data_IF_811844753011
#
_entry.id   IF_811844753011
#
_cell.length_a   1.000
_cell.length_b   1.000
_cell.length_c   1.000
_cell.angle_alpha   90.00
_cell.angle_beta   90.00
_cell.angle_gamma   90.00
#
_symmetry.space_group_name_H-M   'P 1'
#
loop_
_entity.id
_entity.type
_entity.pdbx_description
1 polymer ?
#
# COMPACT_ATOMS: atom_id res chain seq x y z
N UNK A 1 -25.26 -14.27 -10.18
CA UNK A 1 -23.91 -14.65 -9.39
C UNK A 1 -23.08 -13.69 -10.28
N UNK A 2 -22.68 -12.32 -9.23
CA UNK A 2 -21.56 -11.47 -10.06
C UNK A 2 -20.21 -12.14 -10.20
N UNK A 3 -19.46 -12.28 -11.27
CA UNK A 3 -18.40 -12.38 -11.80
C UNK A 3 -17.42 -11.24 -11.53
N UNK A 4 -17.07 -11.46 -10.08
CA UNK A 4 -15.99 -11.28 -9.47
C UNK A 4 -14.29 -11.01 -9.83
N UNK A 5 -14.34 -12.24 -10.48
CA UNK A 5 -13.17 -12.42 -11.37
C UNK A 5 -12.79 -11.63 -12.77
N UNK A 6 -14.01 -11.59 -13.29
CA UNK A 6 -14.15 -10.77 -14.22
C UNK A 6 -13.98 -9.36 -14.22
N UNK A 7 -14.97 -9.02 -13.25
CA UNK A 7 -14.39 -7.35 -12.55
C UNK A 7 -13.03 -6.58 -11.81
N UNK A 8 -12.25 -7.64 -11.61
CA UNK A 8 -11.12 -7.60 -11.12
C UNK A 8 -10.07 -7.58 -12.23
N UNK A 9 -10.05 -8.55 -12.87
CA UNK A 9 -9.22 -8.12 -14.30
C UNK A 9 -9.94 -6.87 -15.01
N UNK A 10 -11.05 -6.59 -15.16
CA UNK A 10 -11.32 -5.20 -15.39
C UNK A 10 -10.83 -4.19 -14.54
N UNK A 11 -10.74 -3.82 -13.34
CA UNK A 11 -9.78 -3.29 -12.46
C UNK A 11 -8.59 -3.04 -12.67
N UNK A 12 -8.04 -4.02 -12.53
CA UNK A 12 -6.49 -3.84 -12.99
C UNK A 12 -5.96 -3.61 -14.55
N UNK A 13 -6.88 -4.05 -15.17
CA UNK A 13 -7.19 -3.34 -16.94
C UNK A 13 -6.91 -1.72 -16.74
N UNK A 14 -7.30 -1.23 -16.10
CA UNK A 14 -8.22 -0.05 -15.87
C UNK A 14 -6.58 0.99 -14.96
N UNK A 15 -6.20 0.61 -14.34
CA UNK A 15 -5.46 0.74 -13.23
C UNK A 15 -3.60 0.92 -14.08
N UNK A 16 -3.65 -0.48 -15.19
CA UNK A 16 -2.25 -0.45 -15.76
C UNK A 16 -2.32 0.20 -16.85
N UNK A 17 -3.40 0.94 -17.78
CA UNK A 17 -3.75 1.64 -18.38
C UNK A 17 -3.64 3.18 -18.15
N UNK A 18 -4.13 3.62 -17.52
CA UNK A 18 -4.35 4.90 -16.52
C UNK A 18 -2.50 4.97 -16.24
N UNK A 19 -2.05 4.42 -15.93
CA UNK A 19 -0.47 3.96 -15.34
C UNK A 19 0.31 3.76 -16.99
N UNK A 20 -0.02 4.02 -17.98
CA UNK A 20 0.92 3.80 -19.28
C UNK A 20 1.40 2.17 -19.83
N UNK A 21 1.22 1.72 -18.63
CA UNK A 21 1.72 -0.16 -18.75
C UNK A 21 1.03 -0.68 -20.08
N UNK A 22 0.85 -0.31 -21.30
CA UNK A 22 0.30 -0.81 -22.47
C UNK A 22 0.88 -2.30 -22.45
N UNK A 23 1.79 -2.89 -22.14
CA UNK A 23 2.28 -4.54 -22.34
C UNK A 23 1.13 -5.26 -21.44
N UNK A 24 1.06 -4.69 -20.13
CA UNK A 24 0.27 -5.56 -19.29
C UNK A 24 -1.02 -5.14 -19.22
N UNK A 25 -1.49 -3.95 -19.63
CA UNK A 25 -2.90 -3.93 -19.99
C UNK A 25 -3.27 -4.61 -20.97
N UNK A 26 -2.82 -4.69 -22.18
CA UNK A 26 -3.21 -5.52 -23.07
C UNK A 26 -3.19 -6.47 -22.65
N UNK A 27 -2.10 -7.11 -22.19
CA UNK A 27 -2.13 -8.73 -21.35
C UNK A 27 -3.66 -8.88 -20.79
N UNK A 28 -3.53 -8.16 -19.68
CA UNK A 28 -4.75 -8.72 -18.90
C UNK A 28 -6.22 -8.49 -20.06
N UNK A 29 -6.38 -7.87 -21.05
CA UNK A 29 -7.30 -7.56 -21.62
C UNK A 29 -7.73 -8.69 -22.66
N UNK A 30 -6.76 -9.79 -22.78
CA UNK A 30 -6.50 -10.82 -23.34
C UNK A 30 -7.18 -12.20 -22.27
N UNK A 31 -6.55 -11.98 -21.23
CA UNK A 31 -7.14 -12.47 -20.21
C UNK A 31 -9.01 -12.61 -19.71
N UNK A 32 -9.45 -11.09 -19.91
CA UNK A 32 -10.76 -10.86 -19.57
C UNK A 32 -11.67 -11.51 -21.12
N UNK A 33 -10.73 -11.70 -22.55
CA UNK A 33 -11.71 -12.09 -23.70
C UNK A 33 -11.50 -13.88 -23.45
N UNK A 34 -10.15 -14.45 -23.12
CA UNK A 34 -10.40 -15.67 -22.62
C UNK A 34 -10.93 -16.51 -21.70
N UNK A 35 -11.24 -15.79 -20.16
CA UNK A 35 -12.25 -15.86 -19.42
C UNK A 35 -13.83 -15.73 -19.87
N UNK A 36 -13.67 -14.65 -20.94
CA UNK A 36 -15.49 -14.16 -21.25
C UNK A 36 -15.65 -15.78 -22.41
N UNK A 37 -14.72 -16.05 -23.29
CA UNK A 37 -15.40 -16.76 -24.06
C UNK A 37 -15.30 -18.29 -23.85
N UNK A 38 -14.19 -19.13 -23.30
CA UNK A 38 -13.62 -19.95 -22.67
C UNK A 38 -13.44 -20.82 -21.74
N UNK A 39 -13.71 -19.16 -20.68
CA UNK A 39 -13.45 -19.84 -18.95
C UNK A 39 -12.30 -20.29 -18.46
N UNK A 40 -11.26 -19.67 -19.64
CA UNK A 40 -10.02 -20.20 -19.60
C UNK A 40 -8.84 -18.99 -18.40
N UNK A 41 -7.82 -19.58 -17.64
CA UNK A 41 -6.91 -18.82 -16.53
C UNK A 41 -5.73 -19.12 -16.95
N UNK A 42 -5.35 -19.92 -17.79
CA UNK A 42 -3.93 -20.25 -17.97
C UNK A 42 -2.85 -18.80 -18.57
N UNK A 43 -3.42 -17.92 -19.65
CA UNK A 43 -2.59 -16.83 -19.86
C UNK A 43 -2.30 -15.70 -18.34
N UNK A 44 -3.66 -15.76 -17.70
CA UNK A 44 -3.20 -14.97 -16.38
C UNK A 44 -2.52 -15.53 -15.79
N UNK A 45 -2.28 -16.61 -15.29
CA UNK A 45 -1.68 -17.31 -14.44
C UNK A 45 0.40 -17.32 -15.02
N UNK A 46 0.11 -17.15 -16.16
CA UNK A 46 0.99 -17.11 -16.86
C UNK A 46 2.07 -15.72 -16.32
N UNK A 47 1.15 -14.81 -15.76
CA UNK A 47 1.60 -13.19 -15.68
C UNK A 47 2.78 -13.30 -14.48
N UNK A 48 2.38 -14.11 -13.49
CA UNK A 48 3.09 -14.04 -12.31
C UNK A 48 4.27 -14.39 -12.04
N UNK A 49 5.11 -15.11 -13.42
CA UNK A 49 6.35 -15.69 -12.98
C UNK A 49 7.13 -14.93 -13.67
N UNK A 50 8.60 -15.36 -13.09
CA UNK A 50 9.66 -14.54 -13.52
C UNK A 50 10.68 -13.42 -13.60
N UNK A 51 11.27 -12.47 -14.03
CA UNK A 51 11.78 -11.42 -13.88
C UNK A 51 10.56 -10.52 -14.96
N UNK A 52 10.51 -9.44 -14.55
CA UNK A 52 9.55 -8.31 -15.05
C UNK A 52 8.25 -8.76 -15.58
N UNK A 53 7.40 -9.88 -14.27
CA UNK A 53 6.29 -10.28 -14.33
C UNK A 53 5.26 -9.30 -13.85
N UNK A 54 3.76 -8.98 -13.64
CA UNK A 54 3.24 -8.03 -13.49
C UNK A 54 3.15 -8.39 -11.60
N UNK A 55 4.14 -9.16 -11.21
CA UNK A 55 4.34 -9.10 -9.99
C UNK A 55 5.37 -8.00 -9.50
N UNK A 56 6.23 -7.47 -10.38
CA UNK A 56 7.28 -6.70 -10.48
C UNK A 56 6.83 -5.17 -10.79
N UNK A 57 5.68 -5.10 -10.86
CA UNK A 57 4.78 -3.78 -11.33
C UNK A 57 4.17 -3.41 -10.09
N UNK A 58 4.72 -1.77 -10.37
CA UNK A 58 4.20 -0.35 -9.36
C UNK A 58 2.93 -0.21 -10.68
N UNK A 59 2.02 1.00 -10.00
CA UNK A 59 0.69 1.53 -10.71
C UNK A 59 0.55 2.86 -9.83
N UNK A 60 0.34 3.99 -10.53
CA UNK A 60 0.23 4.95 -9.63
C UNK A 60 1.45 6.06 -9.38
N UNK A 61 1.95 7.12 -8.97
CA UNK A 61 2.85 8.21 -8.50
C UNK A 61 3.24 7.88 -6.76
N UNK A 62 3.92 9.02 -6.19
CA UNK A 62 4.56 8.73 -5.30
C UNK A 62 3.14 9.82 -3.84
N UNK A 63 2.14 10.75 -4.80
CA UNK A 63 1.50 11.51 -4.33
C UNK A 63 0.24 10.37 -3.57
N UNK A 64 -0.62 11.15 -2.91
CA UNK A 64 -1.77 10.12 -2.32
C UNK A 64 -2.47 9.36 -2.99
N UNK A 65 -3.16 9.88 -4.26
CA UNK A 65 -3.96 8.73 -4.88
C UNK A 65 -2.94 7.81 -5.72
N UNK A 66 -1.85 8.34 -6.04
CA UNK A 66 -0.95 7.01 -6.75
C UNK A 66 -0.65 5.55 -5.19
N UNK A 67 -0.57 6.07 -4.31
CA UNK A 67 0.26 5.25 -3.11
C UNK A 67 -1.50 4.10 -3.15
N UNK A 68 -2.61 4.78 -3.06
CA UNK A 68 -3.80 3.93 -2.70
C UNK A 68 -4.45 3.36 -3.78
N UNK A 69 -3.85 3.40 -5.05
CA UNK A 69 -3.70 3.59 -6.52
C UNK A 69 -2.95 2.31 -6.58
N UNK A 70 -2.05 1.97 -6.02
CA UNK A 70 -0.82 0.95 -6.03
C UNK A 70 -1.09 -0.12 -5.22
N UNK A 71 -1.87 0.18 -3.96
CA UNK A 71 -2.48 -0.78 -3.15
C UNK A 71 -3.41 -1.50 -3.80
N UNK A 72 -4.54 -0.86 -4.21
CA UNK A 72 -5.47 -1.46 -4.99
C UNK A 72 -4.72 -2.15 -5.97
N UNK A 73 -4.03 -2.03 -6.93
CA UNK A 73 -3.00 -2.60 -7.81
C UNK A 73 -3.05 -4.19 -7.02
N UNK A 74 -2.07 -4.24 -5.55
CA UNK A 74 -1.37 -5.30 -5.52
C UNK A 74 -2.90 -6.34 -4.68
N UNK A 75 -3.10 -5.24 -4.04
CA UNK A 75 -4.69 -6.16 -3.03
C UNK A 75 -5.37 -6.98 -4.51
N UNK A 76 -5.63 -6.39 -5.78
CA UNK A 76 -6.43 -6.83 -6.41
C UNK A 76 -5.63 -8.45 -7.54
N UNK A 77 -4.32 -8.02 -7.66
CA UNK A 77 -3.55 -9.18 -8.01
C UNK A 77 -3.61 -10.17 -7.43
N UNK A 78 -3.78 -9.94 -6.03
CA UNK A 78 -3.85 -11.64 -4.88
C UNK A 78 -4.80 -12.07 -5.20
N UNK A 79 -6.14 -11.36 -5.17
CA UNK A 79 -7.41 -11.61 -5.29
C UNK A 79 -7.67 -12.88 -6.78
N UNK A 80 -7.56 -12.08 -8.00
CA UNK A 80 -7.54 -12.94 -9.01
C UNK A 80 -6.69 -13.79 -9.06
N UNK A 81 -5.57 -13.82 -9.25
CA UNK A 81 -4.46 -14.87 -8.74
C UNK A 81 -4.72 -16.25 -7.79
N UNK A 82 -5.64 -16.09 -6.93
CA UNK A 82 -6.24 -16.78 -5.81
C UNK A 82 -7.30 -17.30 -6.58
N UNK A 83 -8.70 -16.45 -6.85
CA UNK A 83 -9.45 -17.05 -7.59
C UNK A 83 -9.32 -18.15 -9.18
N UNK A 84 -7.86 -17.40 -9.93
CA UNK A 84 -7.91 -18.59 -11.09
C UNK A 84 -6.91 -19.57 -10.67
N UNK A 85 -6.14 -19.50 -9.57
CA UNK A 85 -5.58 -20.82 -9.19
C UNK A 85 -6.36 -22.06 -8.58
N UNK A 86 -7.76 -21.70 -8.45
CA UNK A 86 -9.22 -22.29 -7.70
C UNK A 86 -8.36 -22.72 -5.88
N UNK A 87 -8.13 -22.00 -5.75
CA UNK A 87 -7.67 -21.76 -4.46
C UNK A 87 -8.95 -21.48 -3.38
N UNK A 88 -9.77 -20.54 -4.43
CA UNK A 88 -10.96 -20.05 -3.58
C UNK A 88 -12.11 -20.09 -4.45
N UNK A 89 -13.43 -20.48 -4.22
CA UNK A 89 -13.95 -20.43 -5.23
C UNK A 89 -15.16 -19.14 -5.45
N UNK A 90 -14.73 -18.20 -4.42
CA UNK A 90 -15.64 -16.87 -4.39
C UNK A 90 -14.69 -15.73 -3.79
N UNK A 91 -14.53 -14.44 -3.76
CA UNK A 91 -14.01 -13.60 -2.95
C UNK A 91 -14.53 -13.65 -1.57
N UNK A 92 -13.04 -13.86 -0.45
CA UNK A 92 -13.40 -13.94 0.37
C UNK A 92 -14.21 -12.45 1.10
N UNK A 93 -14.88 -12.90 2.13
CA UNK A 93 -15.37 -11.91 2.99
C UNK A 93 -14.82 -11.72 4.50
N UNK A 94 -13.17 -12.41 4.28
CA UNK A 94 -12.50 -11.77 5.51
C UNK A 94 -11.45 -11.12 5.30
N UNK A 95 -11.80 -9.52 5.98
CA UNK A 95 -10.70 -8.07 5.39
C UNK A 95 -9.74 -8.86 5.71
N UNK A 96 -8.85 -10.20 6.42
CA UNK A 96 -7.61 -9.94 6.25
C UNK A 96 -6.88 -10.56 4.76
N UNK A 97 -7.62 -11.18 4.08
CA UNK A 97 -7.27 -11.30 3.06
C UNK A 97 -6.58 -10.39 2.27
N UNK A 98 -7.51 -9.63 2.08
CA UNK A 98 -7.13 -8.04 1.41
C UNK A 98 -6.09 -7.37 1.91
N UNK A 99 -6.04 -7.47 2.88
CA UNK A 99 -4.66 -6.84 3.86
C UNK A 99 -2.98 -6.57 3.16
N UNK A 100 -2.91 -5.72 2.01
CA UNK A 100 -1.30 -5.57 1.90
C UNK A 100 -0.14 -4.91 2.66
N UNK A 101 0.78 -5.15 2.77
CA UNK A 101 1.34 -3.79 3.71
C UNK A 101 1.55 -4.31 4.88
N UNK A 102 2.17 -2.80 5.95
CA UNK A 102 2.79 -3.37 7.50
C UNK A 102 1.60 -2.46 7.74
N UNK A 103 0.73 -3.04 9.11
CA UNK A 103 0.45 -2.38 10.16
C UNK A 103 1.10 -0.89 10.55
N UNK A 104 2.23 -0.59 10.42
CA UNK A 104 3.55 0.71 11.37
C UNK A 104 3.10 1.46 10.05
N UNK A 105 3.91 2.52 10.74
CA UNK A 105 3.96 3.82 9.93
C UNK A 105 5.83 4.00 10.03
N UNK A 106 5.64 3.46 8.38
CA UNK A 106 7.50 3.68 8.04
C UNK A 106 7.77 4.98 8.00
N UNK A 107 9.35 5.60 7.91
CA UNK A 107 9.84 6.63 7.70
C UNK A 107 11.58 6.50 8.06
N UNK A 108 12.00 7.60 8.54
CA UNK A 108 13.85 8.12 8.70
C UNK A 108 14.04 7.93 9.57
N UNK A 109 15.18 7.55 10.69
CA UNK A 109 15.35 7.67 11.78
C UNK A 109 17.35 7.63 11.39
N UNK A 110 17.66 9.23 12.13
CA UNK A 110 19.18 8.63 11.99
C UNK A 110 19.68 7.90 13.23
N UNK A 111 20.22 7.36 12.89
CA UNK A 111 20.83 6.51 14.21
C UNK A 111 22.06 7.28 15.57
N UNK A 112 22.47 8.27 14.59
CA UNK A 112 23.94 8.80 15.59
C UNK A 112 22.90 10.28 16.53
N UNK A 113 21.56 10.99 16.06
CA UNK A 113 21.12 11.74 16.25
C UNK A 113 19.95 11.70 16.63
N UNK A 114 19.59 10.67 16.40
CA UNK A 114 17.80 10.60 16.88
C UNK A 114 16.72 11.37 15.63
N UNK A 115 17.33 12.28 14.68
CA UNK A 115 16.50 12.98 14.04
C UNK A 115 15.33 12.09 13.00
N UNK A 116 13.99 12.47 13.03
CA UNK A 116 13.37 11.24 12.22
C UNK A 116 12.32 11.50 11.39
N UNK A 117 12.43 11.36 10.28
CA UNK A 117 11.44 11.86 9.49
C UNK A 117 10.32 10.76 8.40
N UNK A 118 9.08 11.38 8.81
CA UNK A 118 8.18 10.41 7.98
C UNK A 118 7.31 11.30 6.63
N UNK A 119 7.46 10.67 6.07
CA UNK A 119 6.72 11.36 4.86
C UNK A 119 5.23 11.23 4.34
N UNK A 120 4.13 12.29 3.84
CA UNK A 120 2.88 12.03 3.67
C UNK A 120 2.74 10.54 2.95
N UNK A 121 3.37 10.33 2.34
CA UNK A 121 2.72 9.01 1.09
C UNK A 121 3.25 7.59 2.22
N UNK A 122 3.99 7.55 3.61
CA UNK A 122 3.68 6.83 4.61
C UNK A 122 3.06 6.97 5.54
N UNK A 123 2.19 8.04 5.55
CA UNK A 123 0.92 8.05 6.16
C UNK A 123 -0.28 7.42 5.20
N UNK A 124 -0.19 7.64 4.00
CA UNK A 124 -1.33 7.10 3.15
C UNK A 124 -1.09 5.62 2.67
N UNK A 125 0.37 4.88 2.63
CA UNK A 125 0.35 3.58 2.80
C UNK A 125 -0.05 2.95 3.91
N UNK A 126 0.08 3.76 5.03
CA UNK A 126 -0.32 3.04 6.44
C UNK A 126 -2.17 2.97 5.93
N UNK A 127 -2.49 4.05 5.75
CA UNK A 127 -4.16 4.54 6.04
C UNK A 127 -4.45 3.28 4.47
N UNK A 128 -3.96 3.11 3.56
CA UNK A 128 -4.72 2.06 2.24
C UNK A 128 -4.97 0.99 2.91
N UNK A 129 -3.74 0.61 4.17
CA UNK A 129 -3.63 -0.76 4.74
C UNK A 129 -4.59 -1.09 5.67
N UNK A 130 -4.56 -0.06 5.95
CA UNK A 130 -5.81 -0.15 7.66
C UNK A 130 -7.29 0.09 6.91
N UNK A 131 -7.63 0.81 5.61
CA UNK A 131 -9.07 0.48 5.07
C UNK A 131 -9.64 0.28 4.03
N UNK A 132 -8.59 0.23 3.58
CA UNK A 132 -8.74 -0.55 1.93
C UNK A 132 -9.29 -2.33 2.03
N UNK A 133 -9.09 -2.81 3.15
CA UNK A 133 -9.17 -4.46 3.42
C UNK A 133 -10.88 -4.53 3.13
N UNK A 134 -11.88 -3.87 4.20
CA UNK A 134 -12.75 -3.26 5.15
C UNK A 134 -13.64 -2.89 3.43
N UNK A 135 -13.18 -1.72 2.84
CA UNK A 135 -13.99 -1.28 1.50
C UNK A 135 -13.96 -2.19 0.72
N UNK A 136 -13.07 -3.27 0.16
CA UNK A 136 -12.71 -4.53 -0.39
C UNK A 136 -14.22 -5.09 0.10
N UNK A 137 -13.91 -5.95 1.06
CA UNK A 137 -14.99 -6.37 1.67
C UNK A 137 -16.95 -6.01 1.46
N UNK A 138 -16.65 -4.77 1.87
CA UNK A 138 -17.96 -4.39 1.53
C UNK A 138 -18.78 -3.74 0.10
N UNK A 139 -17.60 -3.30 -0.62
CA UNK A 139 -18.35 -3.26 -2.28
C UNK A 139 -18.53 -4.46 -2.81
N UNK A 140 -17.43 -5.77 -2.25
CA UNK A 140 -18.26 -7.50 -2.67
C UNK A 140 -19.70 -7.59 -2.49
N UNK A 141 -19.61 -7.30 -0.88
CA UNK A 141 -20.80 -7.56 -0.51
C UNK A 141 -22.25 -7.13 -1.27
N UNK A 142 -21.84 -5.89 -1.44
CA UNK A 142 -22.67 -4.80 -2.41
C UNK A 142 -22.79 -4.94 -4.08
N UNK A 143 -22.42 -5.91 -4.44
CA UNK A 143 -21.68 -6.05 -5.69
C UNK A 143 -21.32 -5.02 -6.61
N UNK A 144 -20.56 -4.03 -6.31
CA UNK A 144 -19.80 -2.62 -6.43
C UNK A 144 -18.57 -2.48 -6.24
N UNK A 145 -17.76 -3.94 -6.44
CA UNK A 145 -16.46 -4.06 -6.55
C UNK A 145 -15.73 -3.31 -7.60
N UNK A 146 -16.00 -2.45 -8.52
CA UNK A 146 -15.79 -1.39 -9.68
C UNK A 146 -15.65 -0.21 -8.96
N UNK A 147 -16.23 0.29 -7.97
CA UNK A 147 -16.59 1.25 -7.09
C UNK A 147 -14.84 1.78 -6.15
N UNK A 148 -14.22 0.76 -6.28
CA UNK A 148 -12.86 0.88 -6.08
C UNK A 148 -12.32 1.57 -6.40
N UNK A 149 -12.38 2.03 -7.73
CA UNK A 149 -11.39 2.76 -8.68
C UNK A 149 -11.55 4.37 -8.37
N UNK A 150 -12.63 4.49 -7.49
CA UNK A 150 -13.28 6.23 -7.13
C UNK A 150 -12.54 6.92 -6.17
N UNK A 151 -11.23 6.83 -6.43
CA UNK A 151 -9.86 6.98 -5.20
C UNK A 151 -9.81 8.37 -4.54
N UNK A 152 -11.22 9.32 -5.60
CA UNK A 152 -11.02 10.97 -4.65
C UNK A 152 -12.02 10.75 -3.71
N UNK A 153 -12.90 10.30 -4.04
CA UNK A 153 -14.03 9.62 -3.23
C UNK A 153 -13.95 9.08 -1.67
N UNK A 154 -12.75 7.95 -1.89
CA UNK A 154 -12.17 7.19 -0.82
C UNK A 154 -11.79 7.65 -0.13
N UNK A 155 -10.90 8.47 -0.37
CA UNK A 155 -9.92 9.31 0.16
C UNK A 155 -10.20 10.65 0.89
N UNK A 156 -11.23 10.77 0.64
CA UNK A 156 -12.05 11.77 0.89
C UNK A 156 -13.14 11.40 1.97
N UNK A 157 -13.14 10.43 2.12
CA UNK A 157 -14.24 9.69 3.62
C UNK A 157 -14.00 10.36 5.07
N UNK A 158 -14.97 10.96 5.64
CA UNK A 158 -15.08 11.24 6.66
C UNK A 158 -13.51 10.85 7.93
N UNK A 159 -13.55 9.30 7.85
CA UNK A 159 -13.44 8.36 8.76
C UNK A 159 -11.64 8.38 8.53
N UNK A 160 -11.50 8.49 6.81
CA UNK A 160 -9.78 8.64 6.19
C UNK A 160 -9.21 9.94 6.54
N UNK A 161 -9.95 10.71 6.38
CA UNK A 161 -9.61 12.36 6.73
C UNK A 161 -9.33 12.74 8.15
N UNK A 162 -10.05 12.46 9.02
CA UNK A 162 -9.58 12.54 10.57
C UNK A 162 -9.04 11.47 11.13
N UNK A 163 -8.48 10.21 10.42
CA UNK A 163 -7.92 9.23 11.25
C UNK A 163 -6.38 10.12 10.17
N UNK A 164 -6.24 10.17 9.22
CA UNK A 164 -5.17 11.00 8.69
C UNK A 164 -4.76 12.13 9.50
N UNK A 165 -5.45 13.09 9.58
CA UNK A 165 -4.66 14.68 10.45
C UNK A 165 -4.98 13.97 12.30
N UNK A 166 -5.21 12.87 12.78
CA UNK A 166 -4.81 12.47 14.22
C UNK A 166 -3.40 12.30 13.63
N UNK A 167 -2.96 10.80 12.83
CA UNK A 167 -1.34 10.21 12.66
C UNK A 167 -0.89 11.74 12.31
N UNK A 168 -1.19 12.59 11.46
CA UNK A 168 0.06 13.93 11.58
C UNK A 168 -0.45 14.76 13.06
N UNK A 169 -0.95 14.70 14.07
CA UNK A 169 -0.52 15.64 15.30
C UNK A 169 -0.14 14.29 16.35
N UNK A 170 0.20 13.35 16.00
CA UNK A 170 0.57 12.18 16.73
C UNK A 170 2.13 12.68 15.95
N UNK A 171 2.41 12.64 14.56
CA UNK A 171 3.61 13.02 14.57
C UNK A 171 4.41 14.20 14.65
N UNK A 172 3.39 15.34 14.66
CA UNK A 172 4.49 16.36 15.10
C UNK A 172 4.36 16.49 16.96
N UNK A 173 3.40 16.00 17.61
CA UNK A 173 3.85 15.70 18.95
C UNK A 173 4.88 15.07 19.68
N UNK A 174 5.31 14.08 18.37
CA UNK A 174 6.36 13.17 18.75
C UNK A 174 7.99 13.70 18.25
N UNK A 175 7.48 15.01 18.05
CA UNK A 175 8.67 15.77 17.62
C UNK A 175 9.55 15.16 16.19
N UNK A 176 8.49 14.40 15.72
CA UNK A 176 9.34 13.70 13.85
C UNK A 176 8.84 15.13 13.24
N UNK A 177 9.77 15.00 12.27
CA UNK A 177 9.78 16.15 10.61
C UNK A 177 8.67 15.47 9.75
N UNK A 178 7.50 15.91 9.49
CA UNK A 178 6.28 15.15 8.46
C UNK A 178 7.27 16.31 6.91
N UNK A 179 7.15 15.81 5.98
CA UNK A 179 7.86 15.94 5.06
C UNK A 179 6.35 15.90 3.96
N UNK A 180 6.60 16.34 2.56
CA UNK A 180 5.76 15.92 1.58
C UNK A 180 6.52 15.19 0.57
N UNK A 181 7.73 14.92 0.57
CA UNK A 181 8.33 14.09 -0.51
C UNK A 181 8.62 12.68 -0.42
N UNK A 182 9.14 12.28 -1.38
CA UNK A 182 9.35 10.38 -0.69
C UNK A 182 10.91 9.91 -1.54
N UNK A 183 11.93 11.06 -1.44
CA UNK A 183 13.14 11.37 -1.23
C UNK A 183 13.83 10.49 -0.10
N UNK A 184 15.42 9.87 -0.83
CA UNK A 184 15.98 9.19 0.16
C UNK A 184 17.07 10.30 0.83
N UNK A 185 16.76 9.57 1.91
CA UNK A 185 17.59 10.46 3.20
C UNK A 185 19.01 9.52 3.30
N UNK A 186 20.03 10.02 2.20
CA UNK A 186 21.01 10.20 2.50
C UNK A 186 21.71 10.59 3.27
N UNK A 187 21.86 11.41 4.18
CA UNK A 187 22.27 12.24 5.08
C UNK A 187 21.11 13.28 5.82
N UNK A 188 21.86 13.19 7.00
CA UNK A 188 21.14 13.56 8.24
C UNK A 188 21.27 15.35 8.46
N UNK A 189 19.73 15.88 8.26
CA UNK A 189 19.83 17.36 8.44
C UNK A 189 20.38 18.21 9.36
N UNK A 190 19.85 17.21 10.68
CA UNK A 190 20.95 17.92 12.06
C UNK A 190 22.14 17.82 12.29
N UNK A 191 22.83 16.36 12.07
CA UNK A 191 24.25 16.25 12.03
C UNK A 191 24.72 15.33 11.00
N UNK A 192 24.25 15.94 9.90
CA UNK A 192 24.99 15.49 8.72
C UNK A 192 25.60 13.78 8.50
N UNK A 193 25.27 12.82 9.57
CA UNK A 193 25.51 11.62 9.76
C UNK A 193 24.64 10.94 8.22
N UNK A 194 25.81 10.03 7.98
CA UNK A 194 25.19 8.79 6.88
C UNK A 194 24.49 7.83 7.48
N UNK A 195 24.23 7.48 9.26
CA UNK A 195 23.65 6.30 9.33
C UNK A 195 22.18 6.59 9.86
N UNK A 196 22.14 6.31 8.55
CA UNK A 196 20.18 6.68 8.54
C UNK A 196 19.38 5.10 7.96
N UNK A 197 18.56 4.89 8.34
CA UNK A 197 17.56 3.92 8.44
C UNK A 197 15.94 4.08 8.31
N UNK A 198 15.69 3.08 7.64
CA UNK A 198 13.81 2.76 8.08
C UNK A 198 14.07 2.71 9.35
N UNK A 199 12.90 3.31 10.06
CA UNK A 199 12.58 3.18 11.31
C UNK A 199 10.97 2.74 11.26
N UNK A 200 9.84 2.30 12.59
CA UNK A 200 8.97 2.46 12.26
C UNK A 200 8.08 2.56 13.40
N UNK A 201 6.95 3.00 13.14
CA UNK A 201 6.22 3.53 14.45
C UNK A 201 4.80 2.94 14.42
N UNK A 202 4.01 2.47 15.38
CA UNK A 202 3.00 1.76 15.44
C UNK A 202 1.95 2.85 16.35
N UNK A 203 0.17 3.18 16.32
CA UNK A 203 -0.20 4.00 17.18
C UNK A 203 -0.81 2.79 18.49
N UNK A 204 -0.71 3.26 19.31
CA UNK A 204 -1.32 2.73 20.44
C UNK A 204 -2.69 3.60 21.23
N UNK A 205 -3.29 3.16 21.78
CA UNK A 205 -4.24 3.34 23.10
C UNK A 205 -5.09 4.55 22.18
N UNK A 206 -5.84 3.26 21.13
CA UNK A 206 -6.94 4.10 20.15
C UNK A 206 -6.40 5.58 19.02
N UNK A 207 -5.32 5.14 18.69
CA UNK A 207 -4.54 6.53 18.19
C UNK A 207 -4.41 7.79 19.52
N UNK A 208 -4.28 7.84 20.44
CA UNK A 208 -3.96 8.98 21.20
C UNK A 208 -2.09 9.11 21.04
N UNK A 209 -1.12 7.69 20.92
CA UNK A 209 0.39 7.78 21.27
C UNK A 209 0.65 7.21 19.67
N UNK A 210 2.27 7.70 19.07
CA UNK A 210 2.73 7.21 18.89
C UNK A 210 3.71 6.86 19.32
N UNK A 211 4.60 5.28 19.17
CA UNK A 211 5.05 4.76 20.11
C UNK A 211 6.18 3.97 18.59
N UNK A 212 7.61 3.94 19.14
CA UNK A 212 8.90 3.22 18.35
C UNK A 212 8.03 1.49 18.40
N UNK A 213 8.24 0.85 17.42
CA UNK A 213 8.03 -0.14 16.63
C UNK A 213 9.09 -1.39 17.71
N UNK A 214 9.03 -2.17 17.65
CA UNK A 214 9.64 -3.41 18.66
C UNK A 214 11.61 -3.89 17.79
N UNK A 215 10.75 -3.70 16.09
CA UNK A 215 12.19 -4.52 15.40
C UNK A 215 12.83 -3.39 14.38
N UNK A 216 12.73 -2.25 14.86
CA UNK A 216 13.73 -0.99 15.12
C UNK A 216 15.29 -1.53 15.02
N UNK A 217 16.09 -1.06 14.10
CA UNK A 217 17.40 -0.77 14.72
C UNK A 217 18.02 0.00 15.73
N UNK A 218 18.48 -0.53 16.37
CA UNK A 218 18.96 0.38 18.24
C UNK A 218 19.85 1.38 17.82
N UNK A 219 19.53 2.68 18.25
CA UNK A 219 20.45 4.05 18.10
C UNK A 219 22.20 3.46 18.28
N UNK A 220 22.78 4.29 17.86
CA UNK A 220 24.24 4.53 18.23
C UNK A 220 24.52 4.71 19.89
N UNK A 221 25.01 4.12 20.69
CA UNK A 221 25.48 4.80 21.60
C UNK A 221 26.61 5.54 21.42
N UNK A 222 26.57 6.29 22.32
CA UNK A 222 27.56 7.63 22.46
C UNK A 222 28.14 6.80 22.53
N UNK A 223 29.67 6.13 22.01
CA UNK A 223 30.74 6.10 22.51
C UNK A 223 31.48 7.08 23.20
N UNK A 224 31.35 7.25 24.57
CA UNK A 224 32.17 7.94 25.47
C UNK A 224 33.48 8.62 25.12
N UNK A 225 33.50 9.68 24.49
CA UNK A 225 35.27 9.81 24.42
C UNK A 225 36.05 9.39 25.86
N UNK A 226 36.59 8.57 25.76
CA UNK A 226 37.67 8.66 26.90
C UNK A 226 38.41 9.38 26.62
N UNK A 227 38.66 10.60 27.59
CA UNK A 227 39.39 11.21 27.86
C UNK A 227 40.76 10.79 27.61
#
# INVERSE_FOLDING_TARGET
MTDHYKISLEILYRLLKESGNDHWANWIQKDIHLWTTEKRVDNHLGAYGGMGSINDLSVGGSDTIGVWKNRIFDTTKNLIWSLAKGKISTPPLDDKFYRCGSTEISGWRCRSCGHSRIDKSNIELYLSTEFLPKLFVDYIRQDQLIEILDLNTIVALDQIVEKRSTIEKLIQNANITLTNGNEWLWNCPECESKNICVFKWQTMDNDTKLIESKDNLKMETKKNASL
#
